data_IF_969432044832
#
_entry.id   IF_969432044832
#
_cell.length_a   1.000
_cell.length_b   1.000
_cell.length_c   1.000
_cell.angle_alpha   90.00
_cell.angle_beta   90.00
_cell.angle_gamma   90.00
#
_symmetry.space_group_name_H-M   'P 1'
#
loop_
_entity.id
_entity.type
_entity.pdbx_description
1 polymer ?
#
# COMPACT_ATOMS: atom_id res chain seq x y z
N UNK A 1 19.77 -41.78 17.40
CA UNK A 1 18.67 -40.99 18.17
C UNK A 1 17.69 -40.19 17.82
N UNK A 2 16.19 -40.41 17.37
CA UNK A 2 15.32 -40.05 16.04
C UNK A 2 15.01 -38.24 16.47
N UNK A 3 14.48 -38.26 15.22
CA UNK A 3 14.48 -36.80 14.33
C UNK A 3 12.99 -36.86 15.03
N UNK A 4 12.32 -37.70 15.99
CA UNK A 4 10.81 -37.11 16.05
C UNK A 4 11.48 -36.09 17.30
N UNK A 5 12.21 -36.23 18.24
CA UNK A 5 12.58 -35.00 19.43
C UNK A 5 12.49 -33.66 19.38
N UNK A 6 12.84 -33.56 17.92
CA UNK A 6 13.25 -31.90 17.87
C UNK A 6 11.90 -31.14 17.08
N UNK A 7 10.96 -32.32 16.75
CA UNK A 7 9.75 -31.52 15.97
C UNK A 7 8.63 -31.42 16.94
N UNK A 8 8.75 -31.99 18.14
CA UNK A 8 7.56 -31.65 19.10
C UNK A 8 8.30 -30.78 20.21
N UNK A 9 9.15 -31.05 20.53
CA UNK A 9 9.76 -29.44 21.06
C UNK A 9 9.91 -27.98 20.35
N UNK A 10 9.96 -27.86 19.01
CA UNK A 10 9.31 -26.47 18.14
C UNK A 10 7.90 -26.27 18.61
N UNK A 11 6.86 -27.19 18.38
CA UNK A 11 5.52 -27.13 18.45
C UNK A 11 5.29 -26.85 20.22
N UNK A 12 6.16 -27.39 20.83
CA UNK A 12 5.75 -26.89 22.53
C UNK A 12 6.33 -25.64 22.88
N UNK A 13 7.78 -25.10 21.87
CA UNK A 13 8.01 -23.69 22.63
C UNK A 13 6.62 -22.76 21.86
N UNK A 14 6.27 -23.11 20.59
CA UNK A 14 5.24 -21.72 19.43
C UNK A 14 3.99 -22.08 20.73
N UNK A 15 3.46 -23.10 21.03
CA UNK A 15 2.50 -23.06 21.63
C UNK A 15 2.28 -22.68 23.24
N UNK A 16 3.60 -22.46 23.94
CA UNK A 16 3.56 -21.88 25.01
C UNK A 16 4.11 -19.98 24.77
N UNK A 17 4.35 -19.41 23.86
CA UNK A 17 4.77 -18.40 23.36
C UNK A 17 3.11 -17.68 23.13
N UNK A 18 2.24 -18.81 22.37
CA UNK A 18 0.98 -17.85 21.84
C UNK A 18 0.12 -17.90 23.28
N UNK A 19 0.34 -18.64 24.10
CA UNK A 19 -0.23 -19.02 25.17
C UNK A 19 -0.32 -17.70 26.18
N UNK A 20 0.94 -17.26 26.15
CA UNK A 20 1.85 -15.86 27.03
C UNK A 20 1.05 -14.63 26.13
N UNK A 21 1.28 -14.93 24.91
CA UNK A 21 0.67 -13.34 24.53
C UNK A 21 -0.56 -13.33 24.25
N UNK A 22 -1.50 -14.23 24.52
CA UNK A 22 -3.08 -14.14 24.44
C UNK A 22 -3.61 -14.48 26.03
N UNK A 23 -3.01 -14.61 26.54
CA UNK A 23 -3.23 -14.33 28.25
C UNK A 23 -2.89 -12.55 28.46
N UNK A 24 -1.50 -12.54 28.17
CA UNK A 24 -1.82 -10.39 28.66
C UNK A 24 -2.74 -9.69 27.79
N UNK A 25 -3.40 -10.08 26.46
CA UNK A 25 -5.04 -9.63 26.15
C UNK A 25 -6.25 -9.40 26.71
N UNK A 26 -6.49 -11.04 27.36
CA UNK A 26 -7.85 -11.18 27.84
C UNK A 26 -7.50 -10.76 29.73
N UNK A 27 -6.89 -10.44 30.07
CA UNK A 27 -6.84 -9.50 31.40
C UNK A 27 -7.45 -8.63 31.30
N UNK A 28 -8.64 -8.29 31.54
CA UNK A 28 -9.45 -7.19 31.54
C UNK A 28 -9.13 -6.91 32.56
N UNK A 29 -8.52 -5.96 32.92
CA UNK A 29 -7.91 -5.60 34.26
C UNK A 29 -7.82 -4.21 34.81
N UNK A 30 -8.34 -3.36 35.58
CA UNK A 30 -8.36 -2.04 35.91
C UNK A 30 -6.81 -0.84 35.94
N UNK A 31 -7.14 -0.18 35.36
CA UNK A 31 -6.04 1.10 35.68
C UNK A 31 -5.62 1.39 37.09
N UNK A 32 -4.16 1.40 37.04
CA UNK A 32 -3.77 1.48 38.57
C UNK A 32 -2.23 2.70 38.59
N UNK A 33 -2.32 3.83 38.74
CA UNK A 33 -1.06 4.36 39.03
C UNK A 33 -0.29 4.84 38.04
N UNK A 34 -0.40 6.46 37.69
CA UNK A 34 0.72 6.71 37.18
C UNK A 34 0.92 6.75 35.63
N UNK A 35 -0.45 7.24 35.32
CA UNK A 35 -0.58 8.03 33.35
C UNK A 35 0.20 9.19 33.77
N UNK A 36 1.14 8.94 32.71
CA UNK A 36 2.34 10.00 32.55
C UNK A 36 1.35 11.66 31.97
N UNK A 37 0.32 11.26 31.45
CA UNK A 37 -0.51 12.07 30.93
C UNK A 37 -1.50 12.77 31.93
N UNK A 38 -1.74 12.56 33.45
CA UNK A 38 -2.19 13.65 34.43
C UNK A 38 -0.87 14.15 35.08
N UNK A 39 0.30 13.91 35.16
CA UNK A 39 0.90 14.87 35.46
C UNK A 39 1.35 15.60 34.56
N UNK A 40 1.37 15.62 33.46
CA UNK A 40 0.92 16.65 32.50
C UNK A 40 0.28 17.95 32.27
N UNK A 41 -0.97 17.18 32.43
CA UNK A 41 -1.63 18.32 32.30
C UNK A 41 -2.24 19.10 33.78
N UNK A 42 -1.93 18.50 35.26
CA UNK A 42 -2.13 19.25 35.80
C UNK A 42 -1.11 20.96 35.93
N UNK A 43 0.09 20.47 35.48
CA UNK A 43 1.26 20.86 35.08
C UNK A 43 1.11 21.93 34.43
N UNK A 44 0.23 22.33 33.48
CA UNK A 44 -0.28 23.10 32.58
C UNK A 44 -1.48 23.87 33.18
N UNK A 45 -1.92 23.73 33.92
CA UNK A 45 -3.00 24.85 34.50
C UNK A 45 -2.98 25.84 35.32
N UNK A 46 -1.40 25.30 36.24
CA UNK A 46 -0.66 26.45 37.21
C UNK A 46 -0.24 27.29 36.47
N UNK A 47 -0.13 28.25 35.22
CA UNK A 47 0.50 29.23 34.20
C UNK A 47 0.22 29.91 34.89
N UNK A 48 0.14 30.82 35.79
CA UNK A 48 0.10 31.79 36.64
C UNK A 48 1.13 33.00 36.19
N UNK A 49 1.39 33.13 34.53
CA UNK A 49 2.33 34.19 33.80
C UNK A 49 1.12 33.96 32.89
N UNK A 50 0.34 34.67 32.70
CA UNK A 50 -0.21 35.13 31.57
C UNK A 50 -0.08 36.57 31.61
N UNK A 51 0.58 37.81 32.42
CA UNK A 51 0.97 39.14 32.69
C UNK A 51 2.31 38.93 32.42
N UNK A 52 3.13 39.45 31.54
CA UNK A 52 4.25 39.29 31.49
C UNK A 52 4.48 39.86 30.00
N UNK A 53 4.42 41.00 29.29
CA UNK A 53 4.59 41.34 27.92
C UNK A 53 5.90 41.49 27.51
N UNK A 54 6.19 40.09 26.95
CA UNK A 54 7.56 39.71 26.08
C UNK A 54 7.09 39.81 24.82
N UNK A 55 8.13 40.52 23.89
CA UNK A 55 8.67 40.44 22.53
C UNK A 55 8.82 39.10 22.25
N UNK A 56 8.42 37.88 22.44
CA UNK A 56 8.36 36.89 21.49
C UNK A 56 8.37 36.93 19.72
N UNK A 57 8.97 37.21 19.65
CA UNK A 57 10.01 36.79 18.20
C UNK A 57 8.22 36.75 17.32
N UNK A 58 8.46 37.68 16.40
CA UNK A 58 8.11 37.50 15.06
C UNK A 58 8.70 36.37 13.95
N UNK A 59 8.98 35.21 14.46
CA UNK A 59 8.95 34.13 13.41
C UNK A 59 7.57 33.66 13.20
N UNK A 60 7.23 34.59 11.87
CA UNK A 60 6.24 33.72 11.02
C UNK A 60 6.95 32.52 10.85
N UNK A 61 6.44 31.33 11.39
CA UNK A 61 6.37 29.88 10.93
C UNK A 61 6.00 29.64 9.10
N UNK A 62 6.87 30.59 8.89
CA UNK A 62 6.75 29.89 7.61
C UNK A 62 6.61 28.08 6.74
N UNK A 63 5.25 28.26 6.74
CA UNK A 63 5.37 26.03 6.42
C UNK A 63 5.93 26.82 5.30
N UNK A 64 7.54 25.95 5.31
CA UNK A 64 7.75 25.42 4.05
C UNK A 64 7.76 24.44 3.47
N UNK A 65 6.60 24.92 2.20
CA UNK A 65 5.92 24.06 1.86
C UNK A 65 7.19 23.17 0.77
N UNK A 66 7.10 21.64 0.83
CA UNK A 66 8.85 21.23 0.17
C UNK A 66 8.02 21.46 -1.22
N UNK A 67 9.13 22.15 -1.65
CA UNK A 67 8.89 22.64 -3.23
C UNK A 67 9.05 21.65 -3.89
N UNK A 68 8.20 20.76 -4.53
CA UNK A 68 8.13 19.62 -5.24
C UNK A 68 9.02 19.14 -6.35
N UNK A 69 10.42 18.97 -5.89
CA UNK A 69 10.80 18.75 -6.72
C UNK A 69 10.56 18.69 -8.04
N UNK A 70 10.13 19.10 -9.49
CA UNK A 70 9.29 18.56 -10.75
C UNK A 70 10.89 18.28 -11.09
N UNK A 71 10.85 16.12 -10.96
CA UNK A 71 11.33 15.53 -12.07
C UNK A 71 11.18 16.17 -13.05
N UNK A 72 11.93 16.58 -14.35
CA UNK A 72 11.76 16.62 -15.26
C UNK A 72 11.75 15.52 -16.04
N UNK A 73 10.54 15.48 -16.64
CA UNK A 73 10.10 14.69 -17.90
C UNK A 73 10.73 13.98 -19.07
N UNK A 74 11.65 12.89 -18.62
CA UNK A 74 12.53 12.77 -19.48
C UNK A 74 11.32 11.81 -20.49
N UNK A 75 12.25 11.38 -21.63
CA UNK A 75 11.19 10.43 -22.55
C UNK A 75 10.96 8.75 -22.26
N UNK A 76 12.10 8.54 -20.98
CA UNK A 76 11.47 7.53 -20.40
C UNK A 76 10.24 7.56 -19.13
N UNK A 77 10.44 8.30 -18.41
CA UNK A 77 9.35 9.37 -17.40
C UNK A 77 8.28 9.74 -17.73
N UNK A 78 7.87 9.98 -19.01
CA UNK A 78 6.51 10.84 -19.96
C UNK A 78 5.79 10.02 -20.07
N UNK A 79 4.09 10.33 -20.35
CA UNK A 79 2.98 9.72 -20.13
C UNK A 79 2.99 8.64 -21.33
N UNK A 80 3.26 8.58 -22.70
CA UNK A 80 3.53 8.18 -23.62
C UNK A 80 4.52 6.56 -23.15
N UNK A 81 5.44 7.00 -22.61
CA UNK A 81 6.25 5.73 -21.76
C UNK A 81 5.78 5.16 -21.32
N UNK A 82 4.98 5.44 -20.03
CA UNK A 82 4.25 4.68 -19.12
C UNK A 82 3.21 4.28 -19.96
N UNK A 83 2.51 4.26 -20.92
CA UNK A 83 1.79 4.10 -22.06
C UNK A 83 1.99 2.71 -22.70
N UNK A 84 3.31 2.82 -23.25
CA UNK A 84 3.52 1.98 -24.12
C UNK A 84 3.95 0.96 -23.22
N UNK A 85 4.58 1.09 -21.89
CA UNK A 85 4.95 0.13 -20.92
C UNK A 85 4.02 -0.67 -20.35
N UNK A 86 2.53 0.19 -20.30
CA UNK A 86 2.02 -0.61 -19.65
C UNK A 86 0.93 -1.44 -20.73
N UNK A 87 0.75 -1.23 -22.37
CA UNK A 87 0.50 -1.86 -23.37
C UNK A 87 1.15 -2.61 -23.37
N UNK A 88 3.07 -3.10 -23.33
CA UNK A 88 3.89 -4.39 -23.44
C UNK A 88 2.97 -5.20 -22.11
N UNK A 89 3.13 -4.73 -20.72
CA UNK A 89 2.77 -5.56 -19.86
C UNK A 89 0.94 -6.37 -20.12
N UNK A 90 0.16 -5.69 -20.56
CA UNK A 90 -1.04 -5.77 -20.96
C UNK A 90 -0.59 -7.28 -21.99
N UNK A 91 -0.50 -7.40 -22.92
CA UNK A 91 0.78 -8.13 -24.16
C UNK A 91 1.32 -9.51 -22.57
N UNK A 92 2.33 -9.34 -22.25
CA UNK A 92 3.18 -10.22 -21.67
C UNK A 92 1.82 -11.18 -20.43
N UNK A 93 0.78 -10.06 -19.51
CA UNK A 93 -0.30 -11.03 -19.23
C UNK A 93 -0.97 -11.82 -19.96
N UNK A 94 -1.67 -11.12 -21.38
CA UNK A 94 -2.15 -12.05 -22.39
C UNK A 94 -1.17 -13.73 -22.77
N UNK A 95 -0.01 -13.34 -22.71
CA UNK A 95 0.95 -14.29 -23.16
C UNK A 95 0.79 -15.46 -21.68
N UNK A 96 1.03 -14.72 -20.87
CA UNK A 96 1.21 -15.57 -19.52
C UNK A 96 0.24 -16.68 -19.62
N UNK A 97 -1.30 -16.08 -19.73
CA UNK A 97 -2.41 -16.53 -19.72
C UNK A 97 -2.64 -17.51 -20.58
N UNK A 98 -2.21 -17.16 -21.91
CA UNK A 98 -2.05 -18.38 -22.92
C UNK A 98 -1.52 -19.46 -22.48
N UNK A 99 -0.44 -19.64 -22.10
CA UNK A 99 0.55 -20.72 -21.76
C UNK A 99 0.10 -21.41 -20.17
N UNK A 100 -0.56 -20.34 -19.43
CA UNK A 100 -0.80 -21.09 -18.36
C UNK A 100 -2.47 -22.26 -18.16
N UNK A 101 -3.48 -21.52 -19.78
CA UNK A 101 -3.71 -22.55 -20.23
C UNK A 101 -3.69 -23.71 -21.06
N UNK A 102 -2.52 -23.55 -21.63
CA UNK A 102 -1.92 -24.61 -22.55
C UNK A 102 -1.41 -25.80 -21.38
N UNK A 103 -0.21 -25.31 -19.80
CA UNK A 103 -0.11 -25.58 -19.07
C UNK A 103 -1.37 -26.71 -18.40
N UNK A 104 -2.06 -26.27 -18.11
CA UNK A 104 -3.48 -26.60 -17.71
C UNK A 104 -4.05 -27.49 -18.39
N UNK A 105 -3.98 -27.18 -19.46
CA UNK A 105 -4.92 -28.23 -20.45
C UNK A 105 -3.86 -29.54 -21.09
N UNK A 106 -2.75 -29.37 -20.59
CA UNK A 106 -1.68 -30.24 -20.93
C UNK A 106 -1.16 -30.96 -19.76
N UNK A 107 -1.99 -30.81 -18.87
CA UNK A 107 -2.07 -31.88 -17.61
C UNK A 107 -0.29 -31.51 -16.66
N UNK A 108 0.55 -30.31 -16.85
CA UNK A 108 1.72 -29.91 -16.52
C UNK A 108 1.54 -29.17 -15.39
N UNK A 109 0.29 -28.35 -15.40
CA UNK A 109 -0.28 -27.94 -14.04
C UNK A 109 -1.60 -28.23 -13.76
N UNK A 110 -1.69 -28.35 -12.79
CA UNK A 110 -3.16 -28.55 -11.89
C UNK A 110 -3.21 -27.79 -11.13
N UNK A 111 -2.81 -26.63 -10.97
CA UNK A 111 -3.31 -25.65 -10.06
C UNK A 111 -4.52 -24.46 -10.97
N UNK A 112 -5.97 -24.42 -10.78
CA UNK A 112 -6.39 -23.81 -11.09
C UNK A 112 -6.71 -22.45 -10.66
N UNK A 113 -6.47 -22.53 -9.63
CA UNK A 113 -6.76 -21.65 -8.88
C UNK A 113 -5.80 -20.08 -9.18
N UNK A 114 -4.34 -20.41 -9.25
CA UNK A 114 -3.43 -19.84 -10.25
C UNK A 114 -3.54 -19.75 -11.88
N UNK A 115 -4.59 -20.40 -12.57
CA UNK A 115 -4.76 -20.18 -13.95
C UNK A 115 -6.03 -19.33 -14.21
N UNK A 116 -6.94 -18.94 -12.69
CA UNK A 116 -8.15 -18.46 -12.82
C UNK A 116 -7.77 -17.00 -12.44
N UNK A 117 -6.80 -16.76 -11.68
CA UNK A 117 -5.73 -15.82 -11.21
C UNK A 117 -5.31 -14.93 -12.61
N UNK A 118 -5.18 -15.41 -13.59
CA UNK A 118 -3.95 -15.40 -14.51
C UNK A 118 -5.19 -15.08 -15.51
N UNK A 119 -6.04 -15.76 -15.81
CA UNK A 119 -6.90 -15.65 -16.68
C UNK A 119 -7.47 -13.81 -16.48
N UNK A 120 -8.07 -13.85 -14.67
CA UNK A 120 -8.72 -12.47 -14.41
C UNK A 120 -8.05 -11.27 -14.54
N UNK A 121 -6.46 -11.82 -14.26
CA UNK A 121 -5.87 -10.48 -14.26
C UNK A 121 -5.58 -9.97 -15.89
N UNK A 122 -5.27 -11.26 -16.93
CA UNK A 122 -5.65 -10.29 -18.40
C UNK A 122 -6.37 -9.98 -18.76
N UNK A 123 -7.86 -10.64 -18.38
CA UNK A 123 -9.41 -9.86 -19.00
C UNK A 123 -9.26 -8.70 -18.53
N UNK A 124 -8.89 -8.49 -17.00
CA UNK A 124 -9.31 -6.82 -16.27
C UNK A 124 -8.12 -5.79 -16.94
N UNK A 125 -7.16 -6.30 -17.38
CA UNK A 125 -6.22 -5.44 -18.03
C UNK A 125 -6.20 -4.79 -19.23
N UNK A 126 -6.74 -6.02 -19.81
CA UNK A 126 -7.34 -5.53 -21.29
C UNK A 126 -8.55 -4.73 -21.46
N UNK A 127 -9.93 -4.88 -20.44
CA UNK A 127 -10.80 -4.21 -20.29
C UNK A 127 -10.46 -2.56 -19.93
N UNK A 128 -9.61 -2.75 -19.05
CA UNK A 128 -8.92 -1.21 -18.63
C UNK A 128 -8.11 -0.26 -19.72
N UNK A 129 -7.55 -1.23 -20.24
CA UNK A 129 -6.45 -0.84 -21.81
C UNK A 129 -7.71 -0.22 -22.72
N UNK A 130 -8.94 -0.98 -22.91
CA UNK A 130 -9.78 -0.64 -23.94
C UNK A 130 -10.78 0.64 -23.22
N UNK A 131 -10.72 0.61 -22.26
CA UNK A 131 -11.63 1.91 -21.61
C UNK A 131 -10.99 2.82 -21.93
N UNK A 132 -9.61 3.02 -21.44
CA UNK A 132 -8.21 4.09 -21.73
C UNK A 132 -8.14 4.47 -23.18
N UNK A 133 -8.13 3.73 -23.72
CA UNK A 133 -8.08 3.58 -25.77
C UNK A 133 -9.40 4.46 -25.90
N UNK A 134 -10.73 4.05 -25.47
CA UNK A 134 -11.74 4.86 -25.62
C UNK A 134 -11.84 6.45 -25.09
N UNK A 135 -11.43 6.65 -24.08
CA UNK A 135 -10.61 7.70 -23.85
C UNK A 135 -9.61 8.94 -24.34
N UNK A 136 -8.66 7.98 -24.55
CA UNK A 136 -7.85 8.51 -25.33
C UNK A 136 -8.42 8.75 -26.99
N UNK A 137 -9.31 8.28 -27.62
CA UNK A 137 -10.15 8.61 -29.06
C UNK A 137 -11.19 9.76 -28.41
N UNK A 138 -11.93 9.96 -27.22
CA UNK A 138 -13.03 10.97 -27.23
C UNK A 138 -12.23 12.11 -26.82
N UNK A 139 -11.01 12.04 -26.12
CA UNK A 139 -10.04 13.49 -25.50
C UNK A 139 -9.63 14.06 -27.11
N UNK A 140 -9.32 12.86 -28.51
CA UNK A 140 -8.60 13.67 -29.50
C UNK A 140 -9.76 14.21 -30.52
N UNK A 141 -11.07 13.48 -30.26
CA UNK A 141 -12.30 14.22 -30.87
C UNK A 141 -12.34 15.46 -30.64
N UNK A 142 -12.93 15.53 -28.94
CA UNK A 142 -12.96 16.83 -28.24
C UNK A 142 -11.75 18.17 -29.15
N UNK A 143 -10.79 17.65 -29.00
CA UNK A 143 -9.92 18.66 -29.36
C UNK A 143 -10.28 18.93 -30.69
N UNK A 144 -10.50 17.99 -31.42
CA UNK A 144 -11.03 18.78 -33.19
C UNK A 144 -11.65 18.80 -33.12
N UNK A 145 -12.88 19.45 -32.56
CA UNK A 145 -14.17 19.98 -32.10
C UNK A 145 -14.00 21.16 -31.81
N UNK A 146 -13.12 21.76 -30.95
CA UNK A 146 -12.88 22.70 -30.41
C UNK A 146 -11.98 23.32 -31.96
N UNK A 147 -12.84 23.61 -32.51
CA UNK A 147 -12.32 24.01 -33.79
C UNK A 147 -12.36 25.68 -33.25
N UNK A 148 -11.33 26.50 -33.08
CA UNK A 148 -10.83 28.12 -33.36
C UNK A 148 -11.90 28.58 -33.87
#
# INVERSE_FOLDING_TARGET
MSIQAVGMRAYSEAVQNFSKVQSSLQQGGSIGGQTQFAKTLDQSLLRDSVDRGENFGAQADFIKYPTQAHTPVTPQNSFSGTIKNSLNKVNELDSAKNAAIEDFAAGRTQNVHELMITMQKSSMAMKLTSAVRGKVLEAYKEISRMQF
#
